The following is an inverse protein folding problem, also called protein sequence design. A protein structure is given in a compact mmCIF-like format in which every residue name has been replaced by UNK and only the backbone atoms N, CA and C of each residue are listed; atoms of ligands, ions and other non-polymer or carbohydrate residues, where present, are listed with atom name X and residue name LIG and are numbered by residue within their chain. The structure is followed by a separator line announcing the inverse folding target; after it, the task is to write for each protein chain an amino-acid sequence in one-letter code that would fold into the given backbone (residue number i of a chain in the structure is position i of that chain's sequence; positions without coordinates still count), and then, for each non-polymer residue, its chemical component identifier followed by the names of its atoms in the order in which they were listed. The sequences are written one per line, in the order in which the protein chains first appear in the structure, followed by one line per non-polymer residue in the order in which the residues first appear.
data_IF_581237561455
#
_entry.id   IF_581237561455
#
_cell.length_a   1.000
_cell.length_b   1.000
_cell.length_c   1.000
_cell.angle_alpha   90.00
_cell.angle_beta   90.00
_cell.angle_gamma   90.00
#
_symmetry.space_group_name_H-M   'P 1'
#
loop_
_entity.id
_entity.type
_entity.pdbx_description
1 polymer ?
#
# COMPACT_ATOMS: atom_id res chain seq x y z
N UNK A 1 3.61 16.08 12.30
CA UNK A 1 4.86 16.38 11.10
C UNK A 1 4.92 14.67 10.82
N UNK A 2 4.03 14.51 9.74
CA UNK A 2 3.75 13.02 9.33
C UNK A 2 4.95 12.71 8.66
N UNK A 3 4.95 11.51 7.31
CA UNK A 3 5.59 11.17 6.53
C UNK A 3 5.28 11.42 5.14
N UNK A 4 5.55 12.99 5.57
CA UNK A 4 5.69 13.76 4.43
C UNK A 4 7.50 14.44 3.55
N UNK A 5 7.78 13.72 2.62
CA UNK A 5 9.04 13.66 2.82
C UNK A 5 9.18 14.99 1.67
N UNK A 6 8.12 15.54 1.05
CA UNK A 6 7.91 16.96 -0.10
C UNK A 6 7.18 18.11 1.09
N UNK A 7 7.48 19.27 0.38
CA UNK A 7 6.56 19.86 1.06
C UNK A 7 5.56 20.11 0.20
N UNK A 8 4.74 19.08 -0.45
CA UNK A 8 3.39 19.72 -1.02
C UNK A 8 2.32 19.11 -0.13
N UNK A 9 1.19 19.36 -0.48
CA UNK A 9 -0.16 19.56 0.11
C UNK A 9 -0.94 19.69 -1.12
N UNK A 10 -1.91 18.43 -0.82
CA UNK A 10 -3.19 18.48 -1.61
C UNK A 10 -4.04 19.64 -1.56
N UNK A 11 -4.31 20.50 -2.62
CA UNK A 11 -5.48 21.28 -2.31
C UNK A 11 -7.06 21.11 -1.96
N UNK A 12 -7.41 19.45 -2.87
CA UNK A 12 -8.38 18.87 -1.93
C UNK A 12 -8.59 17.48 -1.04
N UNK A 13 -9.08 17.06 -0.47
CA UNK A 13 -8.67 16.01 -0.14
C UNK A 13 -10.55 15.31 0.55
N UNK A 14 -11.03 14.65 -0.22
CA UNK A 14 -11.90 13.56 0.00
C UNK A 14 -11.70 12.69 1.64
N UNK A 15 -11.16 12.53 1.57
CA UNK A 15 -11.01 11.71 3.18
C UNK A 15 -9.27 11.65 3.65
N UNK A 16 -9.49 11.90 5.07
CA UNK A 16 -7.72 11.89 5.45
C UNK A 16 -7.81 10.87 6.21
N UNK A 17 -6.86 9.83 5.97
CA UNK A 17 -6.35 8.15 6.56
C UNK A 17 -5.22 8.29 7.26
N UNK A 18 -4.85 8.64 8.87
CA UNK A 18 -3.78 7.96 9.30
C UNK A 18 -3.58 6.75 8.54
N UNK A 19 -2.03 6.42 8.18
CA UNK A 19 -1.31 5.54 8.00
C UNK A 19 -0.09 5.69 8.66
N UNK A 20 0.53 4.28 8.73
CA UNK A 20 1.95 4.04 9.22
C UNK A 20 2.75 3.68 7.50
N UNK A 21 4.33 3.92 8.01
CA UNK A 21 4.96 3.52 6.99
C UNK A 21 5.19 2.36 6.04
N UNK A 22 4.44 1.03 6.88
CA UNK A 22 4.29 -0.26 6.76
C UNK A 22 2.87 -0.52 6.29
N UNK A 23 1.51 0.31 6.01
CA UNK A 23 1.06 0.50 5.32
C UNK A 23 0.75 0.75 4.24
N UNK A 24 0.19 0.31 3.37
CA UNK A 24 -0.37 0.79 1.67
C UNK A 24 -2.03 0.79 1.36
N UNK A 25 -2.58 2.08 1.02
CA UNK A 25 -3.39 2.27 0.58
C UNK A 25 -3.67 1.59 -0.68
N UNK A 26 -4.53 1.31 -0.68
CA UNK A 26 -4.96 0.61 -2.45
C UNK A 26 -6.69 0.72 -2.33
N UNK A 27 -6.36 1.96 -3.71
CA UNK A 27 -7.77 2.02 -4.68
C UNK A 27 -8.02 1.63 -5.22
N UNK A 28 -9.11 1.14 -5.59
CA UNK A 28 -10.37 0.45 -6.49
C UNK A 28 -10.69 1.39 -7.20
N UNK A 29 -10.97 1.82 -8.60
CA UNK A 29 -12.38 2.31 -9.28
C UNK A 29 -12.60 1.37 -9.86
N UNK A 30 -14.21 1.98 -10.43
CA UNK A 30 -15.08 0.82 -11.05
C UNK A 30 -14.77 0.52 -12.42
N UNK A 31 -14.04 1.62 -13.34
CA UNK A 31 -13.27 1.73 -14.38
C UNK A 31 -11.61 1.11 -14.43
N UNK A 32 -11.52 0.60 -13.91
CA UNK A 32 -10.18 -0.18 -13.67
C UNK A 32 -10.38 -1.75 -13.40
N UNK A 33 -11.30 -1.75 -12.36
CA UNK A 33 -11.21 -3.02 -11.52
C UNK A 33 -12.94 -3.46 -11.19
N UNK A 34 -13.31 -2.80 -11.82
CA UNK A 34 -14.99 -3.13 -11.73
C UNK A 34 -15.51 -3.00 -10.13
N UNK A 35 -14.95 -2.25 -9.66
CA UNK A 35 -15.36 -1.98 -8.15
C UNK A 35 -14.88 -1.08 -7.51
N UNK A 36 -15.77 -0.02 -6.79
CA UNK A 36 -15.24 0.84 -5.87
C UNK A 36 -14.89 0.27 -4.65
N UNK A 37 -13.65 0.35 -4.18
CA UNK A 37 -13.15 0.30 -2.84
C UNK A 37 -11.62 0.94 -2.69
N UNK A 38 -11.41 1.32 -1.33
CA UNK A 38 -10.73 1.84 -0.45
C UNK A 38 -10.11 0.74 0.46
N UNK A 39 -9.15 -0.21 0.27
CA UNK A 39 -8.63 -0.79 0.95
C UNK A 39 -7.17 -0.26 1.73
N UNK A 40 -6.91 -0.73 2.94
CA UNK A 40 -5.65 -0.48 3.68
C UNK A 40 -5.10 -1.50 3.85
N UNK A 41 -3.84 -2.52 3.69
CA UNK A 41 -3.11 -3.30 3.88
C UNK A 41 -1.65 -2.89 4.68
N UNK A 42 -1.28 -4.18 5.20
CA UNK A 42 0.04 -3.84 5.69
C UNK A 42 0.89 -4.54 4.24
N UNK A 43 1.98 -3.81 4.03
CA UNK A 43 3.18 -4.26 3.33
C UNK A 43 3.73 -5.47 3.78
N UNK A 44 3.11 -6.30 3.24
CA UNK A 44 3.73 -7.86 3.31
C UNK A 44 5.60 -7.79 3.25
N UNK A 45 6.54 -8.42 4.30
CA UNK A 45 7.91 -8.23 4.18
C UNK A 45 7.78 -8.43 2.44
N UNK A 46 8.29 -8.29 1.49
CA UNK A 46 8.95 -8.78 -0.10
C UNK A 46 8.98 -10.05 0.32
N UNK A 47 8.58 -11.34 -0.19
CA UNK A 47 8.57 -12.72 -0.33
C UNK A 47 9.57 -12.67 -0.95
N UNK A 48 10.73 -12.58 -0.44
CA UNK A 48 12.19 -13.03 -1.53
C UNK A 48 11.90 -14.11 -2.41
N UNK A 49 11.46 -14.50 -3.97
CA UNK A 49 11.64 -15.87 -4.75
C UNK A 49 13.12 -16.05 -4.47
N UNK A 50 13.44 -16.99 -3.61
CA UNK A 50 14.76 -17.48 -4.14
C UNK A 50 15.43 -18.26 -2.65
N UNK A 51 14.34 -18.47 -1.52
CA UNK A 51 15.25 -19.12 -0.42
C UNK A 51 14.32 -20.53 -0.29
N UNK A 52 13.61 -21.23 -1.14
CA UNK A 52 13.57 -22.61 -1.11
C UNK A 52 14.53 -23.20 -1.04
N UNK A 53 15.60 -22.96 -0.32
CA UNK A 53 16.72 -23.91 -0.30
C UNK A 53 16.50 -25.58 -0.25
N UNK A 54 17.65 -26.32 -1.08
CA UNK A 54 17.18 -27.72 -1.26
C UNK A 54 16.79 -28.88 -0.02
N UNK A 55 15.83 -29.56 -0.11
CA UNK A 55 16.05 -30.81 0.89
C UNK A 55 16.72 -31.66 -0.15
N UNK A 56 18.01 -32.17 0.66
CA UNK A 56 17.91 -33.53 0.47
C UNK A 56 17.07 -35.03 1.03
N UNK A 57 17.34 -36.39 0.41
CA UNK A 57 17.08 -37.55 1.16
C UNK A 57 15.45 -37.52 0.32
#
# INVERSE_FOLDING_TARGET
RGHRELPLRPDYVGKNIPTSQQQRVNVRVEEVDGDDEVTIAHAAPARRPGSQVARPA
#
